data_IF_506064477168
#
_entry.id   IF_506064477168
#
_cell.length_a   1.000
_cell.length_b   1.000
_cell.length_c   1.000
_cell.angle_alpha   90.00
_cell.angle_beta   90.00
_cell.angle_gamma   90.00
#
_symmetry.space_group_name_H-M   'P 1'
#
loop_
_entity.id
_entity.type
_entity.pdbx_description
1 polymer ?
#
# COMPACT_ATOMS: atom_id res chain seq x y z
N UNK A 1 -3.68 -5.04 -13.70
CA UNK A 1 -3.67 -5.80 -12.83
C UNK A 1 -4.05 -5.54 -11.45
N UNK A 2 -4.84 -6.75 -10.74
CA UNK A 2 -5.79 -7.16 -9.59
C UNK A 2 -4.86 -7.34 -8.12
N UNK A 3 -5.61 -5.99 -7.16
CA UNK A 3 -5.32 -6.69 -5.45
C UNK A 3 -6.37 -6.91 -4.87
N UNK A 4 -6.16 -7.64 -4.37
CA UNK A 4 -7.20 -8.34 -3.56
C UNK A 4 -6.67 -8.18 -1.69
N UNK A 5 -7.89 -7.34 -0.96
CA UNK A 5 -7.59 -7.83 0.35
C UNK A 5 -8.82 -8.78 1.04
N UNK A 6 -8.58 -9.34 1.85
CA UNK A 6 -9.58 -10.14 3.25
C UNK A 6 -9.81 -10.11 4.25
N UNK A 7 -10.36 -9.45 4.59
CA UNK A 7 -11.03 -9.28 6.30
C UNK A 7 -11.87 -10.25 6.82
N UNK A 8 -12.25 -10.26 8.02
CA UNK A 8 -13.13 -10.98 8.75
C UNK A 8 -14.30 -10.99 8.32
N UNK A 9 -15.09 -9.68 7.68
CA UNK A 9 -15.93 -9.56 7.35
C UNK A 9 -16.14 -9.00 6.01
N UNK A 10 -15.27 -8.55 5.52
CA UNK A 10 -15.53 -8.47 4.46
C UNK A 10 -14.72 -8.53 2.68
N UNK A 11 -14.52 -8.62 1.56
CA UNK A 11 -13.32 -8.60 0.84
C UNK A 11 -13.33 -7.70 0.30
N UNK A 12 -12.43 -7.18 -0.18
CA UNK A 12 -12.14 -5.86 -1.32
C UNK A 12 -10.89 -6.27 -2.46
N UNK A 13 -11.42 -5.80 -4.15
CA UNK A 13 -10.32 -5.93 -4.79
C UNK A 13 -10.06 -4.42 -5.53
N UNK A 14 -9.18 -4.14 -5.86
CA UNK A 14 -9.31 -2.90 -6.79
C UNK A 14 -8.90 -3.83 -8.26
N UNK A 15 -9.06 -3.63 -9.10
CA UNK A 15 -9.62 -4.34 -10.61
C UNK A 15 -8.87 -3.11 -11.78
N UNK A 16 -8.90 -3.42 -12.70
CA UNK A 16 -8.15 -2.96 -14.12
C UNK A 16 -7.28 -1.58 -13.66
N UNK A 17 -6.07 -2.12 -13.05
CA UNK A 17 -5.07 -1.24 -12.94
C UNK A 17 -6.02 -0.31 -11.82
N UNK A 18 -6.68 -0.38 -10.93
CA UNK A 18 -7.35 0.47 -9.77
C UNK A 18 -8.27 1.27 -10.40
N UNK A 19 -9.29 1.25 -11.59
CA UNK A 19 -9.60 1.89 -12.22
C UNK A 19 -11.33 1.32 -11.53
N UNK A 20 -11.59 0.36 -10.82
CA UNK A 20 -12.37 -0.02 -10.35
C UNK A 20 -12.16 -0.34 -8.94
N UNK A 21 -13.65 -0.29 -8.27
CA UNK A 21 -13.48 -1.13 -6.86
C UNK A 21 -14.34 -1.97 -6.54
N UNK A 22 -14.27 -3.38 -6.43
CA UNK A 22 -15.34 -3.85 -5.68
C UNK A 22 -15.01 -4.25 -4.34
N UNK A 23 -16.48 -4.25 -3.71
CA UNK A 23 -16.46 -4.71 -1.95
C UNK A 23 -17.21 -6.01 -1.80
N UNK A 24 -17.22 -6.83 -1.10
CA UNK A 24 -18.13 -7.78 -0.80
C UNK A 24 -17.79 -8.15 0.62
N UNK A 25 -19.21 -7.65 1.30
CA UNK A 25 -19.41 -7.98 2.84
C UNK A 25 -20.06 -9.44 3.14
N UNK A 26 -19.72 -9.86 3.96
CA UNK A 26 -20.05 -11.33 4.14
C UNK A 26 -20.80 -11.84 4.28
N UNK A 27 -22.51 -11.39 4.02
CA UNK A 27 -23.65 -11.43 3.66
C UNK A 27 -23.96 -11.52 2.54
N UNK A 28 -23.30 -11.35 1.53
CA UNK A 28 -23.66 -10.67 0.00
C UNK A 28 -23.21 -11.41 -0.61
N UNK A 29 -24.09 -12.10 -1.58
CA UNK A 29 -23.93 -13.16 -2.28
C UNK A 29 -23.05 -13.07 -3.55
N UNK A 30 -23.07 -11.48 -3.82
CA UNK A 30 -22.23 -10.73 -5.09
C UNK A 30 -21.17 -10.00 -4.62
N UNK A 31 -19.88 -9.24 -5.24
CA UNK A 31 -19.49 -8.25 -4.84
C UNK A 31 -20.75 -6.96 -5.40
N UNK A 32 -20.19 -6.42 -4.82
CA UNK A 32 -21.12 -4.64 -5.47
C UNK A 32 -19.47 -3.69 -6.00
N UNK A 33 -20.06 -3.08 -7.09
CA UNK A 33 -18.90 -1.75 -7.72
C UNK A 33 -19.21 -0.73 -6.53
N UNK A 34 -18.26 0.04 -6.16
CA UNK A 34 -17.77 1.14 -5.38
C UNK A 34 -17.22 1.93 -6.49
N UNK A 35 -18.56 3.10 -6.67
CA UNK A 35 -17.67 4.26 -7.61
C UNK A 35 -16.38 5.14 -6.44
N UNK A 36 -15.61 5.24 -7.08
CA UNK A 36 -14.34 5.71 -7.05
C UNK A 36 -13.98 7.27 -7.79
N UNK A 37 -13.41 8.12 -7.26
CA UNK A 37 -13.30 9.94 -7.91
C UNK A 37 -11.72 9.12 -8.45
N UNK A 38 -11.80 8.68 -9.58
CA UNK A 38 -10.81 9.13 -10.75
C UNK A 38 -9.77 9.87 -10.32
N UNK A 39 -8.12 9.60 -10.04
CA UNK A 39 -7.43 10.72 -9.56
C UNK A 39 -5.92 10.49 -10.58
N UNK A 40 -5.43 11.44 -11.14
CA UNK A 40 -4.04 11.26 -11.48
C UNK A 40 -2.95 11.24 -9.82
N UNK A 41 -2.89 10.50 -9.67
CA UNK A 41 -2.05 10.31 -8.18
C UNK A 41 -0.59 10.77 -7.96
N UNK A 42 -0.02 11.27 -9.58
CA UNK A 42 1.52 11.83 -9.39
C UNK A 42 1.25 13.28 -9.11
N UNK A 43 0.39 13.86 -9.75
CA UNK A 43 -0.37 15.50 -9.46
C UNK A 43 -1.26 15.39 -8.31
N UNK A 44 -1.59 14.26 -7.79
CA UNK A 44 -2.07 14.33 -5.83
C UNK A 44 -1.07 14.68 -5.08
N UNK A 45 0.28 13.65 -5.84
CA UNK A 45 1.41 13.22 -4.38
C UNK A 45 1.67 14.76 -4.84
N UNK A 46 2.19 15.47 -5.68
CA UNK A 46 2.88 16.81 -5.71
C UNK A 46 2.34 17.99 -5.09
N UNK A 47 0.64 18.03 -5.51
CA UNK A 47 0.01 19.02 -4.49
C UNK A 47 -0.31 18.56 -3.10
N UNK A 48 -0.37 17.87 -2.32
CA UNK A 48 -0.38 17.01 -1.27
C UNK A 48 1.60 17.64 -0.38
N UNK A 49 2.18 17.41 -1.09
CA UNK A 49 3.45 17.95 -0.85
C UNK A 49 3.52 19.75 -0.60
N UNK A 50 3.23 19.82 -1.70
CA UNK A 50 3.25 21.29 -1.65
C UNK A 50 2.41 22.14 -0.85
N UNK A 51 1.40 21.50 -0.58
CA UNK A 51 0.22 21.95 0.17
C UNK A 51 0.49 21.55 1.94
N UNK A 52 1.46 20.27 2.41
CA UNK A 52 2.36 20.08 3.53
C UNK A 52 3.16 21.06 3.82
N UNK A 53 4.07 21.33 2.99
CA UNK A 53 5.20 22.32 2.84
C UNK A 53 4.83 24.21 3.49
N UNK A 54 2.99 24.47 3.03
CA UNK A 54 2.91 25.75 3.04
C UNK A 54 2.29 25.92 4.51
N UNK A 55 1.22 24.69 4.77
CA UNK A 55 0.47 24.75 6.13
C UNK A 55 1.37 24.25 7.31
N UNK A 56 2.41 23.88 6.93
CA UNK A 56 3.74 23.38 7.69
C UNK A 56 2.92 21.81 9.07
N UNK A 57 1.80 21.53 7.90
CA UNK A 57 1.83 19.55 8.17
C UNK A 57 2.26 18.73 8.23
N UNK A 58 2.29 17.76 8.69
CA UNK A 58 2.55 16.16 8.89
C UNK A 58 2.29 15.70 7.48
N UNK A 59 2.72 15.30 6.78
CA UNK A 59 2.92 14.18 5.39
C UNK A 59 2.12 13.30 6.02
N UNK A 60 1.28 12.59 4.67
CA UNK A 60 0.64 11.19 4.94
C UNK A 60 1.64 10.03 4.82
N UNK A 61 2.93 10.10 4.06
CA UNK A 61 3.98 9.38 4.32
C UNK A 61 5.16 10.02 3.96
N UNK A 62 6.11 10.03 4.46
CA UNK A 62 7.74 10.37 5.31
C UNK A 62 8.49 9.87 4.68
N UNK A 63 9.57 10.62 5.59
CA UNK A 63 11.06 9.54 5.46
C UNK A 63 11.13 8.12 6.27
N UNK A 64 10.21 8.49 7.18
CA UNK A 64 10.00 7.31 8.41
C UNK A 64 9.34 5.80 7.56
N UNK A 65 8.37 6.20 6.94
CA UNK A 65 7.49 5.19 6.12
C UNK A 65 8.42 4.10 5.63
N UNK A 66 9.03 5.83 4.52
CA UNK A 66 10.07 4.57 3.25
C UNK A 66 10.78 3.92 3.84
N UNK A 67 11.61 4.43 4.96
CA UNK A 67 12.34 3.43 5.32
C UNK A 67 12.06 1.52 5.58
N UNK A 68 11.23 2.06 6.18
CA UNK A 68 10.56 0.97 6.68
C UNK A 68 9.73 -0.56 5.51
N UNK A 69 9.20 0.31 4.24
CA UNK A 69 8.77 -0.01 3.14
C UNK A 69 10.60 -0.70 2.73
N UNK A 70 11.84 0.19 2.43
CA UNK A 70 12.58 -0.21 2.14
C UNK A 70 13.28 -1.70 2.82
N UNK A 71 13.11 -1.52 4.57
CA UNK A 71 13.55 -2.79 5.03
C UNK A 71 12.89 -4.22 4.17
N UNK A 72 11.41 -3.91 4.24
CA UNK A 72 10.60 -5.03 4.03
C UNK A 72 11.61 -5.72 2.46
N UNK A 73 11.60 -4.56 1.29
CA UNK A 73 12.14 -5.04 0.13
C UNK A 73 13.69 -5.41 0.45
N UNK A 74 14.22 -5.39 0.97
CA UNK A 74 15.80 -5.75 1.24
C UNK A 74 15.73 -7.32 2.01
N UNK A 75 14.78 -7.15 2.63
CA UNK A 75 14.79 -8.20 3.06
C UNK A 75 13.92 -9.89 2.53
N UNK A 76 12.59 -8.77 1.36
CA UNK A 76 12.36 -10.18 0.69
C UNK A 76 13.75 -10.00 -0.57
N UNK A 77 14.31 -9.40 -0.93
CA UNK A 77 16.05 -9.76 -2.04
C UNK A 77 16.73 -10.57 -1.43
N UNK A 78 16.57 -10.30 0.18
CA UNK A 78 17.62 -11.54 0.52
C UNK A 78 16.96 -12.70 0.85
N UNK A 79 15.85 -13.08 1.36
CA UNK A 79 14.84 -13.99 1.17
C UNK A 79 14.91 -15.08 -0.26
N UNK A 80 14.83 -14.19 -1.00
CA UNK A 80 14.88 -14.58 -2.51
C UNK A 80 16.47 -15.15 -2.67
N UNK A 81 17.07 -14.51 -2.41
CA UNK A 81 18.84 -15.03 -2.94
C UNK A 81 19.24 -15.80 -1.52
N UNK A 82 18.25 -16.76 -0.94
CA UNK A 82 18.47 -17.34 0.27
C UNK A 82 17.45 -18.60 0.63
N UNK A 83 17.08 -18.76 -1.26
CA UNK A 83 16.37 -19.65 -0.80
C UNK A 83 14.45 -20.10 -0.39
N UNK A 84 14.20 -18.65 -0.18
CA UNK A 84 12.70 -18.54 0.79
C UNK A 84 13.13 -18.63 2.37
N UNK A 85 14.54 -18.50 2.41
CA UNK A 85 14.75 -17.98 3.68
C UNK A 85 13.88 -17.06 4.59
N UNK A 86 13.50 -17.03 6.22
CA UNK A 86 13.15 -16.07 6.71
C UNK A 86 14.22 -15.00 7.48
N UNK A 87 14.12 -14.16 7.24
CA UNK A 87 14.37 -12.38 7.29
C UNK A 87 13.54 -11.52 8.46
N UNK A 88 14.37 -11.31 9.50
CA UNK A 88 13.87 -10.80 10.99
C UNK A 88 14.13 -8.91 9.95
N UNK A 89 13.29 -8.53 10.07
CA UNK A 89 13.22 -6.48 10.12
C UNK A 89 13.81 -6.07 11.26
N UNK A 90 14.27 -6.68 12.10
CA UNK A 90 15.13 -6.38 12.94
C UNK A 90 16.28 -6.60 12.84
N UNK A 91 16.85 -6.99 11.75
CA UNK A 91 18.55 -7.58 11.47
C UNK A 91 18.21 -6.62 10.63
N UNK A 92 17.74 -6.31 9.37
CA UNK A 92 17.59 -5.07 8.50
C UNK A 92 17.81 -3.91 9.21
N UNK A 93 17.31 -3.83 10.05
CA UNK A 93 17.01 -2.19 10.71
C UNK A 93 18.22 -2.33 11.10
N UNK A 94 18.72 -2.34 12.46
CA UNK A 94 19.94 -2.90 13.23
C UNK A 94 21.18 -2.87 12.01
N UNK A 95 21.16 -2.88 10.66
CA UNK A 95 22.71 -3.18 9.95
C UNK A 95 22.53 -2.02 9.19
N UNK A 96 21.80 -0.95 9.82
CA UNK A 96 21.79 0.77 9.27
C UNK A 96 22.40 1.77 10.32
#
# INVERSE_FOLDING_TARGET
MTFGVAGTDAAAWSTDDGTRLLRQVREAEMPEEITVVALDPVLASVRAFVDNVRTHTAPETGGAEGLEVVAVLEAITRSAAHGGAVIELDDIRAGR
#
